data_IF_861844630121
#
_entry.id   IF_861844630121
#
_cell.length_a   1.000
_cell.length_b   1.000
_cell.length_c   1.000
_cell.angle_alpha   90.00
_cell.angle_beta   90.00
_cell.angle_gamma   90.00
#
_symmetry.space_group_name_H-M   'P 1'
#
loop_
_entity.id
_entity.type
_entity.pdbx_description
1 polymer ?
#
# COMPACT_ATOMS: atom_id res chain seq x y z
N UNK A 1 25.61 -6.51 5.54
CA UNK A 1 26.60 -5.35 5.92
C UNK A 1 25.80 -4.16 5.92
N UNK A 2 26.47 -2.79 6.11
CA UNK A 2 25.97 -1.77 5.41
C UNK A 2 26.12 -1.19 4.24
N UNK A 3 27.09 -2.38 3.40
CA UNK A 3 27.13 -2.13 1.80
C UNK A 3 25.74 -2.37 0.91
N UNK A 4 24.76 -3.43 1.75
CA UNK A 4 23.78 -3.78 0.98
C UNK A 4 22.89 -3.00 0.83
N UNK A 5 22.61 -1.78 1.63
CA UNK A 5 21.67 -0.81 2.00
C UNK A 5 21.33 0.03 0.68
N UNK A 6 22.27 0.45 -0.74
CA UNK A 6 21.96 1.08 -1.33
C UNK A 6 21.49 0.27 -2.88
N UNK A 7 21.45 -1.28 -2.69
CA UNK A 7 21.03 -2.21 -3.49
C UNK A 7 19.55 -2.80 -3.07
N UNK A 8 19.11 -2.64 -1.61
CA UNK A 8 17.94 -2.33 -0.89
C UNK A 8 17.08 -1.81 -1.33
N UNK A 9 17.68 0.17 -1.59
CA UNK A 9 16.97 0.92 -1.66
C UNK A 9 16.08 0.55 -3.39
N UNK A 10 17.54 0.24 -3.98
CA UNK A 10 17.30 0.31 -5.39
C UNK A 10 16.52 -0.67 -5.99
N UNK A 11 16.08 -2.42 -4.57
CA UNK A 11 15.36 -2.98 -5.34
C UNK A 11 14.19 -2.34 -4.65
N UNK A 12 13.67 -1.94 -3.76
CA UNK A 12 12.52 -1.18 -3.07
C UNK A 12 11.70 -0.37 -4.18
N UNK A 13 12.71 0.29 -5.14
CA UNK A 13 12.41 1.23 -5.47
C UNK A 13 12.03 0.26 -6.69
N UNK A 14 12.36 -0.44 -7.49
CA UNK A 14 12.35 -1.13 -8.22
C UNK A 14 10.68 -1.90 -8.17
N UNK A 15 10.60 -2.37 -7.09
CA UNK A 15 9.24 -3.34 -6.83
C UNK A 15 7.84 -2.05 -6.76
N UNK A 16 8.05 -0.45 -6.50
CA UNK A 16 7.33 -0.07 -6.27
C UNK A 16 6.71 0.60 -7.48
N UNK A 17 7.89 0.63 -8.53
CA UNK A 17 7.37 0.81 -9.75
C UNK A 17 7.08 0.12 -10.88
N UNK A 18 7.18 -1.06 -10.35
CA UNK A 18 6.53 -2.14 -11.15
C UNK A 18 5.09 -2.36 -10.74
N UNK A 19 4.47 -2.33 -9.52
CA UNK A 19 3.07 -2.28 -9.16
C UNK A 19 2.75 -0.81 -9.87
N UNK A 20 3.28 -0.20 -10.15
CA UNK A 20 2.58 1.29 -10.92
C UNK A 20 2.68 0.79 -12.68
N UNK A 21 3.53 -0.14 -12.86
CA UNK A 21 3.09 -0.27 -13.98
C UNK A 21 2.16 -1.23 -14.97
N UNK A 22 1.43 -0.51 -15.58
CA UNK A 22 0.13 -1.47 -15.95
C UNK A 22 0.26 -2.61 -16.68
N UNK A 23 -0.19 -3.72 -16.14
CA UNK A 23 0.37 -5.33 -16.92
C UNK A 23 1.36 -6.25 -15.70
N UNK A 24 2.26 -5.08 -15.10
CA UNK A 24 2.96 -6.07 -13.73
C UNK A 24 2.36 -6.79 -12.89
N UNK A 25 1.00 -6.11 -12.34
CA UNK A 25 -0.19 -6.94 -11.68
C UNK A 25 -0.46 -8.06 -12.23
N UNK A 26 -0.13 -9.16 -11.74
CA UNK A 26 -0.86 -10.77 -12.29
C UNK A 26 -1.97 -11.03 -11.70
N UNK A 27 -3.06 -11.67 -12.11
CA UNK A 27 -4.35 -11.91 -12.14
C UNK A 27 -4.70 -12.17 -10.73
N UNK A 28 -3.54 -13.48 -10.67
CA UNK A 28 -3.89 -14.34 -9.32
C UNK A 28 -2.97 -13.61 -8.26
N UNK A 29 -2.13 -13.22 -8.20
CA UNK A 29 -1.74 -12.12 -7.29
C UNK A 29 -2.83 -10.97 -6.60
N UNK A 30 -3.50 -10.26 -7.42
CA UNK A 30 -4.72 -9.71 -7.03
C UNK A 30 -5.85 -10.43 -6.59
N UNK A 31 -6.27 -11.78 -7.22
CA UNK A 31 -7.18 -12.37 -6.39
C UNK A 31 -7.18 -12.58 -4.92
N UNK A 32 -5.56 -13.40 -4.96
CA UNK A 32 -5.17 -13.40 -3.44
C UNK A 32 -5.43 -12.69 -3.08
N UNK A 33 -4.60 -11.15 -3.30
CA UNK A 33 -4.82 -10.08 -2.00
C UNK A 33 -6.09 -9.63 -2.14
N UNK A 34 -7.33 -9.74 -2.38
CA UNK A 34 -8.94 -9.77 -2.34
C UNK A 34 -9.08 -10.47 -1.02
N UNK A 35 -9.05 -11.78 -1.52
CA UNK A 35 -9.15 -12.87 -0.93
C UNK A 35 -8.64 -12.46 0.27
N UNK A 36 -7.17 -12.34 0.92
CA UNK A 36 -6.70 -12.23 2.24
C UNK A 36 -7.32 -11.01 2.73
N UNK A 37 -7.84 -9.85 1.73
CA UNK A 37 -8.16 -8.91 2.50
C UNK A 37 -9.71 -8.56 2.90
N UNK A 38 -10.33 -9.06 2.38
CA UNK A 38 -11.59 -9.52 2.99
C UNK A 38 -11.75 -10.89 4.07
N UNK A 39 -10.91 -11.75 4.12
CA UNK A 39 -10.86 -12.71 5.04
C UNK A 39 -10.49 -11.68 6.20
N UNK A 40 -8.90 -10.70 6.63
CA UNK A 40 -8.52 -9.91 7.48
C UNK A 40 -10.11 -8.84 8.00
N UNK A 41 -10.62 -8.33 7.12
CA UNK A 41 -11.80 -7.55 7.72
C UNK A 41 -12.52 -8.78 8.51
N UNK A 42 -12.98 -9.85 8.10
CA UNK A 42 -14.64 -10.69 8.76
C UNK A 42 -13.56 -10.86 10.43
N UNK A 43 -11.75 -11.52 10.25
CA UNK A 43 -11.76 -12.26 11.17
C UNK A 43 -11.47 -10.91 12.39
N UNK A 44 -11.38 -9.83 12.07
CA UNK A 44 -11.00 -8.76 13.03
C UNK A 44 -12.20 -8.08 13.29
N UNK A 45 -13.03 -8.48 12.77
CA UNK A 45 -14.69 -8.18 13.36
C UNK A 45 -15.36 -9.21 14.58
N UNK A 46 -15.04 -10.29 14.74
CA UNK A 46 -15.22 -11.39 15.58
C UNK A 46 -14.47 -11.05 16.88
N UNK A 47 -14.08 -9.61 17.23
CA UNK A 47 -13.54 -8.97 18.42
C UNK A 47 -14.06 -7.93 18.38
N UNK A 48 -14.96 -8.40 19.72
CA UNK A 48 -15.90 -7.41 20.14
C UNK A 48 -15.12 -5.67 20.38
N UNK A 49 -13.96 -5.66 21.05
CA UNK A 49 -13.06 -4.07 21.02
C UNK A 49 -13.21 -3.62 20.22
N UNK A 50 -12.70 -4.37 18.82
CA UNK A 50 -12.48 -3.97 17.07
C UNK A 50 -13.83 -3.87 16.58
N UNK A 51 -14.90 -4.43 16.76
CA UNK A 51 -16.00 -4.14 16.69
C UNK A 51 -16.56 -2.49 17.51
N UNK A 52 -16.31 -2.61 18.98
CA UNK A 52 -16.73 -0.78 19.03
C UNK A 52 -15.68 0.04 18.62
N UNK A 53 -14.52 -0.06 18.40
CA UNK A 53 -13.85 1.20 17.53
C UNK A 53 -14.33 1.31 16.05
N UNK A 54 -14.51 0.12 15.88
CA UNK A 54 -14.71 0.30 14.15
C UNK A 54 -16.16 1.22 14.37
N UNK A 55 -17.23 0.83 15.07
CA UNK A 55 -18.63 1.85 15.15
C UNK A 55 -17.93 3.39 15.41
N UNK A 56 -17.05 3.66 16.13
CA UNK A 56 -16.82 4.94 16.68
C UNK A 56 -16.05 5.61 15.85
N UNK A 57 -15.09 5.20 15.18
CA UNK A 57 -14.30 5.86 13.99
C UNK A 57 -15.19 6.01 12.94
N UNK A 58 -15.60 4.93 12.12
CA UNK A 58 -17.03 5.15 11.20
C UNK A 58 -18.02 5.97 11.41
N UNK A 59 -18.26 6.37 12.37
CA UNK A 59 -19.46 7.56 13.21
C UNK A 59 -18.62 8.66 12.39
N UNK A 60 -17.20 8.69 13.59
CA UNK A 60 -16.62 10.21 13.28
C UNK A 60 -15.68 10.25 12.07
N UNK A 61 -15.73 9.48 10.91
CA UNK A 61 -15.14 9.56 9.74
C UNK A 61 -16.51 9.80 8.67
N UNK A 62 -17.13 8.77 8.57
CA UNK A 62 -18.47 9.26 7.61
C UNK A 62 -19.76 9.70 8.06
N UNK A 63 -20.21 9.56 9.47
CA UNK A 63 -21.28 10.38 9.87
C UNK A 63 -22.18 9.05 10.09
N UNK A 64 -21.66 8.05 9.55
CA UNK A 64 -22.63 6.37 9.97
C UNK A 64 -21.74 5.26 10.11
N UNK A 65 -22.50 4.15 10.54
CA UNK A 65 -21.22 3.00 10.59
C UNK A 65 -21.81 2.51 9.07
N UNK A 66 -21.32 2.16 8.17
CA UNK A 66 -20.90 1.42 6.92
C UNK A 66 -21.68 0.31 7.44
N UNK A 67 -22.28 -0.68 6.33
CA UNK A 67 -22.18 -2.52 6.89
C UNK A 67 -21.30 -2.87 5.74
N UNK A 68 -20.60 -4.24 6.37
CA UNK A 68 -19.61 -5.03 6.15
C UNK A 68 -19.43 -5.11 4.93
N UNK A 69 -20.56 -5.58 4.35
CA UNK A 69 -20.65 -5.34 2.72
C UNK A 69 -20.69 -5.04 1.70
N UNK A 70 -21.00 -3.34 1.93
CA UNK A 70 -20.22 -1.83 1.16
C UNK A 70 -18.74 -2.62 1.11
N UNK A 71 -18.02 -2.51 2.03
CA UNK A 71 -16.04 -3.04 2.20
C UNK A 71 -16.06 -4.23 1.06
N UNK A 72 -16.81 -5.31 2.00
CA UNK A 72 -16.67 -6.64 0.87
C UNK A 72 -17.03 -6.05 -0.66
N UNK A 73 -17.42 -5.32 -0.73
CA UNK A 73 -18.28 -5.46 -2.21
C UNK A 73 -16.89 -4.31 -3.11
N UNK A 74 -16.75 -3.34 -2.45
CA UNK A 74 -15.83 -2.46 -2.52
C UNK A 74 -14.26 -3.34 -2.93
N UNK A 75 -13.84 -4.08 -2.17
CA UNK A 75 -12.85 -5.08 -2.27
C UNK A 75 -12.89 -5.90 -3.62
N UNK A 76 -13.61 -6.59 -3.85
CA UNK A 76 -14.10 -7.35 -4.66
C UNK A 76 -13.91 -6.66 -6.18
N UNK A 77 -14.82 -5.39 -6.39
CA UNK A 77 -15.07 -4.56 -7.38
C UNK A 77 -12.91 -4.37 -7.80
N UNK A 78 -12.37 -4.42 -7.11
CA UNK A 78 -10.64 -3.93 -7.50
C UNK A 78 -10.73 -3.95 -8.61
N UNK A 79 -9.96 -3.74 -9.66
CA UNK A 79 -9.08 -4.11 -10.49
C UNK A 79 -7.53 -3.94 -11.15
N UNK A 80 -7.02 -5.12 -12.01
CA UNK A 80 -5.72 -4.50 -11.49
C UNK A 80 -4.89 -3.27 -12.33
N UNK A 81 -5.76 -2.53 -13.31
CA UNK A 81 -5.92 -0.99 -13.61
C UNK A 81 -6.17 -0.33 -12.25
N UNK A 82 -7.00 -0.65 -11.59
CA UNK A 82 -7.06 0.38 -10.66
C UNK A 82 -6.12 0.53 -9.60
N UNK A 83 -5.33 -0.38 -9.30
CA UNK A 83 -3.98 -0.59 -9.02
C UNK A 83 -3.35 -0.29 -9.43
N UNK A 84 -2.80 0.13 -10.42
CA UNK A 84 -1.84 0.81 -11.16
C UNK A 84 -1.84 1.98 -11.27
N UNK A 85 -2.96 2.56 -11.57
CA UNK A 85 -3.89 3.69 -11.67
C UNK A 85 -3.32 4.51 -10.12
N UNK A 86 -4.01 3.76 -9.07
CA UNK A 86 -3.51 4.66 -7.44
C UNK A 86 -2.44 4.18 -7.22
N UNK A 87 -0.98 3.31 -7.92
CA UNK A 87 0.24 3.30 -7.09
C UNK A 87 1.13 4.47 -8.13
N UNK A 88 0.68 4.84 -9.46
CA UNK A 88 1.31 5.98 -9.99
C UNK A 88 0.29 7.17 -9.76
N UNK A 89 -0.61 7.27 -8.69
CA UNK A 89 -1.39 8.83 -8.09
C UNK A 89 -0.20 9.02 -7.11
N UNK A 90 0.26 7.53 -6.08
CA UNK A 90 0.91 7.52 -5.09
C UNK A 90 2.27 7.96 -5.21
N UNK A 91 2.93 7.34 -6.77
CA UNK A 91 4.40 7.81 -6.46
C UNK A 91 4.79 9.32 -7.60
N UNK A 92 3.38 9.54 -7.86
CA UNK A 92 3.07 11.14 -8.58
C UNK A 92 3.79 12.31 -7.24
N UNK A 93 3.34 12.04 -6.09
CA UNK A 93 3.58 12.75 -4.69
C UNK A 93 5.46 12.69 -4.64
N UNK A 94 5.88 14.03 -3.50
CA UNK A 94 7.52 13.61 -3.36
C UNK A 94 7.91 12.40 -2.06
N UNK A 95 9.02 12.15 -2.44
CA UNK A 95 9.21 11.13 -2.03
C UNK A 95 9.55 11.40 -0.19
N UNK A 96 9.25 10.60 0.37
CA UNK A 96 9.17 10.61 1.99
C UNK A 96 10.11 9.26 2.34
N UNK A 97 10.67 9.62 3.13
CA UNK A 97 12.18 8.99 3.56
C UNK A 97 12.80 9.14 4.52
N UNK A 98 12.99 8.04 5.60
CA UNK A 98 13.76 8.55 6.88
C UNK A 98 14.89 6.91 6.80
N UNK A 99 15.89 7.10 7.44
CA UNK A 99 16.75 6.11 7.95
C UNK A 99 17.09 6.34 9.33
N UNK A 100 17.65 5.10 9.93
CA UNK A 100 18.02 5.42 11.29
C UNK A 100 19.12 4.23 11.37
N UNK A 101 20.24 4.02 11.89
CA UNK A 101 21.23 3.10 12.40
C UNK A 101 22.53 3.65 11.76
N UNK A 102 23.28 2.64 10.97
CA UNK A 102 24.99 2.94 10.95
C UNK A 102 24.36 3.77 8.95
N UNK A 103 23.98 5.16 8.95
CA UNK A 103 23.48 5.84 7.94
C UNK A 103 24.32 6.25 6.50
N UNK A 104 25.59 6.42 7.08
CA UNK A 104 26.85 6.56 6.32
C UNK A 104 27.01 5.79 5.24
N UNK A 105 26.41 4.96 4.74
CA UNK A 105 26.39 4.21 3.19
C UNK A 105 24.88 4.04 2.68
N UNK A 106 23.81 5.34 3.38
CA UNK A 106 22.62 5.47 2.69
C UNK A 106 22.50 6.33 1.88
N UNK A 107 22.41 6.43 0.44
CA UNK A 107 22.41 7.24 -0.84
C UNK A 107 21.64 8.37 -0.43
N UNK A 108 21.61 9.73 -0.67
CA UNK A 108 20.86 10.55 -0.65
C UNK A 108 19.79 11.13 -1.17
N UNK A 109 18.54 11.94 -0.09
CA UNK A 109 17.68 11.83 -1.01
C UNK A 109 17.34 12.06 -2.06
N UNK A 110 18.16 13.24 -2.77
CA UNK A 110 17.57 13.49 -4.05
C UNK A 110 17.92 11.78 -4.69
N UNK A 111 19.25 11.22 -4.67
CA UNK A 111 19.72 10.12 -5.14
C UNK A 111 18.17 8.96 -5.65
N UNK A 112 17.81 8.91 -4.31
CA UNK A 112 16.17 8.01 -4.05
C UNK A 112 15.27 8.54 -4.62
N UNK A 113 14.54 9.70 -4.67
CA UNK A 113 13.56 10.75 -5.09
C UNK A 113 13.78 10.97 -6.46
N UNK A 114 14.64 10.60 -7.26
CA UNK A 114 14.99 10.82 -8.50
C UNK A 114 14.71 9.78 -9.59
N UNK A 115 14.40 8.50 -8.81
CA UNK A 115 13.63 7.54 -9.32
C UNK A 115 12.61 7.62 -9.66
N UNK A 116 11.91 7.75 -8.89
CA UNK A 116 10.80 8.30 -8.78
C UNK A 116 9.64 9.38 -9.86
N UNK A 117 10.82 10.12 -10.23
CA UNK A 117 9.84 11.29 -11.20
C UNK A 117 9.89 10.78 -12.27
N UNK A 118 9.44 10.87 -12.93
CA UNK A 118 8.71 10.69 -14.53
C UNK A 118 9.38 12.04 -15.32
N UNK A 119 10.18 11.58 -16.30
CA UNK A 119 10.69 12.64 -17.32
C UNK A 119 9.08 12.82 -17.69
#
# INVERSE_FOLDING_TARGET
>A
GSDFVSKAIDLAARELISVATPGEVDQVQLDRAKQSTKSAILMNLESRMVVSEDIGRQVLTYGERKPVEHFLKTVEGVTAKDIASVAQKLLSSPLTMASYGDVINVPSYDAVSSKFKSK
#
